data_IF_091644838432
#
_entry.id   IF_091644838432
#
_cell.length_a   1.000
_cell.length_b   1.000
_cell.length_c   1.000
_cell.angle_alpha   90.00
_cell.angle_beta   90.00
_cell.angle_gamma   90.00
#
_symmetry.space_group_name_H-M   'P 1'
#
loop_
_entity.id
_entity.type
_entity.pdbx_description
1 polymer ?
#
# COMPACT_ATOMS: atom_id res chain seq x y z
N UNK A 1 -31.39 -2.13 12.32
CA UNK A 1 -30.77 -2.62 11.15
C UNK A 1 -29.51 -3.71 11.57
N UNK A 2 -29.49 -5.05 11.99
CA UNK A 2 -28.40 -5.78 12.26
C UNK A 2 -27.69 -5.91 11.19
N UNK A 3 -26.27 -5.78 11.45
CA UNK A 3 -25.54 -6.64 10.40
C UNK A 3 -25.38 -7.94 10.12
N UNK A 4 -25.44 -8.50 8.94
CA UNK A 4 -25.77 -9.65 8.51
C UNK A 4 -24.83 -9.97 7.14
N UNK A 5 -23.88 -10.83 7.18
CA UNK A 5 -22.91 -11.26 6.32
C UNK A 5 -23.53 -11.75 4.83
N UNK A 6 -23.57 -11.35 3.77
CA UNK A 6 -24.04 -11.91 2.78
C UNK A 6 -23.10 -13.29 1.81
N UNK A 7 -22.88 -14.18 1.51
CA UNK A 7 -22.35 -14.95 1.30
C UNK A 7 -22.23 -14.63 -0.39
N UNK A 8 -21.40 -14.75 -1.31
CA UNK A 8 -20.70 -14.23 -2.22
C UNK A 8 -21.79 -14.96 -3.31
N UNK A 9 -21.55 -16.47 -3.37
CA UNK A 9 -22.87 -16.81 -3.89
C UNK A 9 -24.46 -16.06 -4.02
N UNK A 10 -24.65 -15.22 -2.86
CA UNK A 10 -25.98 -14.86 -2.91
C UNK A 10 -25.93 -13.14 -2.89
N UNK A 11 -24.94 -12.81 -3.35
CA UNK A 11 -25.10 -11.36 -3.55
C UNK A 11 -25.51 -10.75 -4.46
N UNK A 12 -26.62 -9.63 -4.57
CA UNK A 12 -27.42 -9.70 -5.48
C UNK A 12 -26.53 -8.29 -6.82
N UNK A 13 -25.54 -7.81 -6.51
CA UNK A 13 -24.73 -7.03 -7.03
C UNK A 13 -23.76 -8.18 -8.06
N UNK A 14 -23.49 -9.58 -7.28
CA UNK A 14 -22.59 -9.93 -7.90
C UNK A 14 -21.03 -9.41 -7.80
N UNK A 15 -20.10 -10.48 -7.85
CA UNK A 15 -18.91 -10.12 -7.77
C UNK A 15 -18.03 -10.48 -9.16
N UNK A 16 -17.95 -9.59 -9.79
CA UNK A 16 -16.90 -9.97 -10.93
C UNK A 16 -15.12 -9.87 -10.84
N UNK A 17 -14.93 -10.77 -10.07
CA UNK A 17 -13.27 -10.15 -10.70
C UNK A 17 -12.59 -10.22 -11.29
N UNK A 18 -12.18 -8.96 -11.81
CA UNK A 18 -11.18 -8.65 -12.88
C UNK A 18 -10.04 -8.55 -12.46
N UNK A 19 -9.01 -9.99 -12.83
CA UNK A 19 -7.64 -9.70 -12.93
C UNK A 19 -6.75 -8.54 -13.20
N UNK A 20 -6.05 -8.01 -11.98
CA UNK A 20 -4.99 -6.82 -12.87
C UNK A 20 -3.45 -7.30 -12.10
N UNK A 21 -2.61 -6.77 -11.94
CA UNK A 21 -1.45 -6.85 -11.63
C UNK A 21 -0.35 -5.32 -11.36
N UNK A 22 0.05 -5.47 -10.40
CA UNK A 22 0.56 -3.68 -10.19
C UNK A 22 2.10 -4.31 -10.06
N UNK A 23 3.14 -3.57 -9.76
CA UNK A 23 4.79 -4.31 -9.11
C UNK A 23 4.88 -3.19 -8.40
N UNK A 24 5.11 -3.92 -7.20
CA UNK A 24 5.97 -3.43 -5.66
C UNK A 24 7.09 -3.42 -5.58
N UNK A 25 8.04 -2.69 -5.74
CA UNK A 25 8.99 -2.35 -5.17
C UNK A 25 9.98 -3.81 -6.48
N UNK A 26 9.81 -4.31 -7.45
CA UNK A 26 10.06 -4.97 -8.48
C UNK A 26 9.53 -6.24 -8.50
N UNK A 27 8.89 -6.99 -7.44
CA UNK A 27 7.69 -7.34 -6.77
C UNK A 27 6.30 -7.68 -7.77
N UNK A 28 5.70 -7.88 -8.48
CA UNK A 28 4.46 -8.42 -8.95
C UNK A 28 3.55 -9.03 -8.44
N UNK A 29 2.77 -8.75 -8.00
CA UNK A 29 1.79 -8.92 -6.90
C UNK A 29 0.48 -8.67 -7.61
N UNK A 30 -0.81 -9.95 -7.64
CA UNK A 30 -1.68 -9.71 -8.08
C UNK A 30 -3.27 -8.93 -7.35
N UNK A 31 -3.99 -8.15 -7.78
CA UNK A 31 -4.55 -7.84 -7.62
C UNK A 31 -6.04 -7.84 -8.28
N UNK A 32 -7.62 -7.39 -7.96
CA UNK A 32 -8.77 -7.01 -8.89
C UNK A 32 -9.04 -5.52 -8.73
N UNK A 33 -9.21 -5.21 -10.25
CA UNK A 33 -10.35 -4.38 -10.50
C UNK A 33 -11.27 -3.93 -9.40
N UNK A 34 -10.98 -2.58 -9.42
CA UNK A 34 -12.09 -2.22 -8.04
C UNK A 34 -11.19 -1.95 -6.79
N UNK A 35 -10.05 -2.56 -7.05
CA UNK A 35 -9.63 -2.44 -5.39
C UNK A 35 -8.10 -0.80 -5.21
N UNK A 36 -8.17 -0.22 -4.28
CA UNK A 36 -7.15 0.72 -4.37
C UNK A 36 -5.88 0.05 -4.11
N UNK A 37 -4.76 0.54 -4.43
CA UNK A 37 -3.49 0.09 -4.26
C UNK A 37 -3.37 -0.30 -2.78
N UNK A 38 -3.61 0.61 -1.78
CA UNK A 38 -3.96 0.13 -0.56
C UNK A 38 -4.22 -1.60 -0.25
N UNK A 39 -5.83 -1.40 -0.78
CA UNK A 39 -6.28 -2.93 -0.93
C UNK A 39 -5.55 -4.29 -1.27
N UNK A 40 -5.04 -3.52 -2.09
CA UNK A 40 -3.51 -4.97 -3.35
C UNK A 40 -2.89 -4.92 -2.22
N UNK A 41 -2.22 -4.09 -1.64
CA UNK A 41 -0.77 -4.12 -1.32
C UNK A 41 -1.04 -5.19 0.64
N UNK A 42 -2.49 -4.68 1.13
CA UNK A 42 -2.80 -5.42 2.54
C UNK A 42 -3.30 -6.38 2.16
N UNK A 43 -3.39 -7.30 0.79
CA UNK A 43 -4.10 -8.41 0.39
C UNK A 43 -3.33 -9.83 -0.18
N UNK A 44 -1.97 -8.77 -0.14
CA UNK A 44 -0.68 -9.54 -0.32
C UNK A 44 0.27 -9.60 1.06
N UNK A 45 -0.19 -9.43 2.06
CA UNK A 45 0.67 -9.29 3.27
C UNK A 45 1.61 -8.22 3.59
N UNK A 46 1.05 -7.16 2.62
CA UNK A 46 2.33 -6.06 2.68
C UNK A 46 1.40 -4.60 3.56
N UNK A 47 2.27 -4.35 5.25
CA UNK A 47 1.23 -3.78 5.97
C UNK A 47 2.17 -2.24 5.77
N UNK A 48 3.56 -2.14 5.89
CA UNK A 48 4.20 -1.34 6.28
C UNK A 48 4.73 -0.50 4.89
N UNK A 49 4.73 0.78 4.50
CA UNK A 49 4.94 1.30 2.51
C UNK A 49 5.82 2.48 2.84
N UNK A 50 6.09 3.10 3.93
CA UNK A 50 7.05 4.57 4.31
C UNK A 50 7.53 3.89 6.12
N UNK A 51 8.90 4.86 6.52
CA UNK A 51 9.32 4.48 7.41
C UNK A 51 8.72 6.02 8.24
N UNK A 52 8.28 6.00 9.20
CA UNK A 52 7.99 7.48 10.32
C UNK A 52 9.35 8.15 10.56
N UNK A 53 9.19 9.31 10.68
CA UNK A 53 10.91 10.22 11.30
C UNK A 53 11.27 9.58 12.49
N UNK A 54 10.48 8.98 13.65
CA UNK A 54 11.04 8.42 14.91
C UNK A 54 11.49 6.71 14.58
N UNK A 55 11.56 6.04 13.32
CA UNK A 55 11.65 4.82 13.27
C UNK A 55 10.36 4.00 13.36
N UNK A 56 9.72 3.19 12.26
CA UNK A 56 8.59 2.05 12.44
C UNK A 56 7.44 2.53 11.16
N UNK A 57 7.62 1.85 11.02
CA UNK A 57 6.74 1.33 10.14
C UNK A 57 4.86 1.69 9.45
N UNK A 58 4.85 2.07 8.41
CA UNK A 58 3.68 3.12 8.08
C UNK A 58 3.17 2.55 7.17
N UNK A 59 1.66 1.96 7.13
CA UNK A 59 0.83 1.80 5.96
C UNK A 59 -0.17 2.34 6.17
N UNK A 60 -1.22 1.59 5.65
CA UNK A 60 -2.94 2.27 5.73
C UNK A 60 -3.48 1.70 7.45
N UNK A 61 -3.61 3.02 7.49
CA UNK A 61 -4.27 2.78 9.45
C UNK A 61 -6.03 3.68 8.53
N UNK A 62 -6.51 4.66 8.15
CA UNK A 62 -7.60 5.53 8.39
C UNK A 62 -8.59 4.92 7.02
N UNK A 63 -7.61 4.35 6.03
CA UNK A 63 -8.49 3.97 4.97
C UNK A 63 -8.92 5.03 3.96
N UNK A 64 -9.67 6.55 4.44
CA UNK A 64 -9.70 7.24 3.94
C UNK A 64 -9.19 8.37 3.35
N UNK A 65 -8.32 8.46 3.48
CA UNK A 65 -6.72 9.33 2.87
C UNK A 65 -7.01 10.60 3.73
N UNK A 66 -6.89 10.89 5.55
CA UNK A 66 -6.89 11.64 6.20
C UNK A 66 -5.47 11.46 6.80
N UNK A 67 -4.86 10.40 6.92
CA UNK A 67 -4.31 10.42 8.01
C UNK A 67 -2.23 10.18 7.68
N UNK A 68 -2.40 10.28 5.73
CA UNK A 68 -1.05 10.54 5.19
C UNK A 68 0.16 9.02 5.49
N UNK A 69 -0.01 8.36 6.23
CA UNK A 69 0.25 7.07 6.68
C UNK A 69 0.47 5.96 5.30
N UNK A 70 -0.13 5.90 4.44
CA UNK A 70 -0.18 5.34 3.43
C UNK A 70 0.59 5.58 2.06
N UNK A 71 1.40 6.24 2.58
CA UNK A 71 1.62 7.18 0.97
C UNK A 71 2.94 6.49 0.66
N UNK A 72 3.31 6.25 -0.76
CA UNK A 72 4.57 5.64 -1.79
C UNK A 72 4.13 6.67 -3.24
N UNK A 73 5.38 6.24 -3.59
CA UNK A 73 5.62 6.45 -5.04
C UNK A 73 4.79 5.69 -6.02
N UNK A 74 4.13 5.99 -7.12
CA UNK A 74 3.12 5.50 -7.88
C UNK A 74 3.34 5.90 -9.19
N UNK A 75 4.07 4.79 -10.12
CA UNK A 75 4.75 5.23 -11.71
C UNK A 75 5.48 6.72 -12.01
N UNK A 76 5.94 6.96 -11.00
CA UNK A 76 7.05 8.26 -10.94
C UNK A 76 6.68 9.26 -9.68
N UNK A 77 5.18 8.70 -9.48
CA UNK A 77 4.59 10.68 -9.09
C UNK A 77 4.70 9.88 -7.39
N UNK A 78 5.41 10.90 -6.79
CA UNK A 78 5.69 11.12 -5.43
C UNK A 78 4.55 10.90 -4.37
N UNK A 79 4.51 11.18 -3.29
CA UNK A 79 3.90 11.20 -2.10
C UNK A 79 2.12 10.58 -2.50
N UNK A 80 1.96 9.73 -3.36
CA UNK A 80 0.81 9.17 -3.36
C UNK A 80 -0.06 8.58 -2.42
N UNK A 81 -1.32 8.89 -1.78
CA UNK A 81 -1.76 8.00 -0.76
C UNK A 81 -2.76 6.91 -1.73
N UNK A 82 -1.88 5.78 -1.14
CA UNK A 82 -2.16 4.46 -1.98
C UNK A 82 -3.96 4.31 -1.66
N UNK A 83 -4.24 4.75 -0.47
CA UNK A 83 -5.62 4.24 -0.62
C UNK A 83 -6.99 4.82 -0.61
N UNK A 84 -6.51 6.33 -1.52
CA UNK A 84 -7.01 6.86 -2.31
C UNK A 84 -7.35 6.72 -3.77
N UNK A 85 -6.08 5.65 -4.25
CA UNK A 85 -5.35 5.35 -5.93
C UNK A 85 -6.39 4.35 -5.91
N UNK A 86 -7.27 4.11 -7.01
CA UNK A 86 -7.59 3.00 -7.60
C UNK A 86 -6.18 2.04 -8.06
N UNK A 87 -6.33 1.19 -8.31
CA UNK A 87 -5.34 0.33 -8.64
C UNK A 87 -5.74 0.09 -10.16
N UNK A 88 -4.47 0.43 -11.03
CA UNK A 88 -4.61 -0.02 -12.18
C UNK A 88 -3.49 -1.07 -13.22
N UNK A 89 -3.95 -1.95 -13.66
CA UNK A 89 -3.24 -2.71 -14.44
C UNK A 89 -1.70 -2.68 -14.57
N UNK A 90 -0.57 -2.52 -14.79
CA UNK A 90 0.58 -2.52 -14.84
C UNK A 90 0.71 -1.43 -13.61
N UNK A 91 0.26 -0.80 -12.59
CA UNK A 91 0.90 0.42 -11.93
C UNK A 91 1.97 -0.15 -10.92
N UNK A 92 2.86 0.48 -10.90
CA UNK A 92 4.43 0.77 -10.84
C UNK A 92 4.26 1.26 -9.12
N UNK A 93 4.49 0.75 -8.24
CA UNK A 93 4.70 1.15 -6.74
C UNK A 93 5.71 1.15 -6.23
N UNK A 94 6.52 1.95 -5.33
CA UNK A 94 7.87 2.12 -4.50
C UNK A 94 7.95 2.47 -3.58
N UNK A 95 7.94 1.83 -2.60
CA UNK A 95 8.03 1.96 -1.10
C UNK A 95 8.98 3.09 -0.53
N UNK A 96 8.64 3.96 0.49
CA UNK A 96 9.94 4.92 0.70
C UNK A 96 10.12 4.46 2.12
N UNK A 97 11.28 3.43 2.47
CA UNK A 97 12.00 3.18 3.47
C UNK A 97 13.30 4.52 3.60
N UNK A 98 13.26 5.09 4.66
CA UNK A 98 14.41 5.95 4.98
C UNK A 98 15.54 4.91 5.89
N UNK A 99 16.19 4.02 4.68
CA UNK A 99 17.33 3.57 5.48
C UNK A 99 18.31 5.18 6.00
N UNK A 100 18.61 4.60 7.52
CA UNK A 100 19.21 5.59 8.30
C UNK A 100 20.79 5.09 7.13
N UNK A 101 21.04 6.07 6.51
CA UNK A 101 22.20 6.30 5.97
C UNK A 101 22.89 7.30 7.13
N UNK A 102 23.61 6.80 8.15
CA UNK A 102 24.85 7.95 9.08
C UNK A 102 25.36 7.29 8.00
N UNK A 103 26.60 8.11 7.70
CA UNK A 103 27.85 7.73 7.34
C UNK A 103 28.32 7.45 8.72
N UNK A 104 29.05 6.31 9.17
CA UNK A 104 30.27 6.21 10.39
C UNK A 104 30.98 6.74 10.25
N UNK A 105 30.77 8.05 10.75
CA UNK A 105 31.83 8.58 11.49
C UNK A 105 32.96 8.08 12.33
N UNK A 106 34.56 7.18 11.46
CA UNK A 106 34.83 6.95 13.06
C UNK A 106 35.44 7.78 13.43
N UNK A 107 34.84 8.37 14.81
CA UNK A 107 35.05 9.50 16.05
C UNK A 107 35.42 8.34 17.18
N UNK A 108 36.77 7.79 17.12
CA UNK A 108 37.34 7.35 18.14
C UNK A 108 37.01 8.52 19.72
N UNK A 109 36.92 8.11 20.64
CA UNK A 109 36.62 9.25 21.92
C UNK A 109 38.07 8.35 22.57
N UNK A 110 38.95 9.40 22.57
CA UNK A 110 40.09 10.09 23.57
C UNK A 110 39.46 10.21 24.47
#
# INVERSE_FOLDING_TARGET
MSAHLIPADRDPVGRCDRPLAVTVDGIRIPGIAGQTLASVLLAADRTMWRTAPGGGGRGVFCGIGVCFDCVATVNGVPDIRLCRRPARDGDVVITQSRENRCPATDGGMR
#
